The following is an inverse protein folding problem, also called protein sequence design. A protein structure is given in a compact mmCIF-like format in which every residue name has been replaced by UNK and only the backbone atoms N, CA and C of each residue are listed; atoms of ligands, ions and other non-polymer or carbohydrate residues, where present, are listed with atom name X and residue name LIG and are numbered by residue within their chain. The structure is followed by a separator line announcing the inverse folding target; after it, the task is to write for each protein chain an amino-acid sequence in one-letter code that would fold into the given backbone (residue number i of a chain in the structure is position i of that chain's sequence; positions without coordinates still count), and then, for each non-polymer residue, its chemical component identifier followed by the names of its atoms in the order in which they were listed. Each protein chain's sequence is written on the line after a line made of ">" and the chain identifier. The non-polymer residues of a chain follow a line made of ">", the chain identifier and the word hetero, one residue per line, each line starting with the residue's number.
data_IF_421078899878
#
_entry.id   IF_421078899878
#
_cell.length_a   1.000
_cell.length_b   1.000
_cell.length_c   1.000
_cell.angle_alpha   90.00
_cell.angle_beta   90.00
_cell.angle_gamma   90.00
#
_symmetry.space_group_name_H-M   'P 1'
#
loop_
_entity.id
_entity.type
_entity.pdbx_description
1 polymer ?
#
# COMPACT_ATOMS: atom_id res chain seq x y z
N UNK A 1 1.28 33.19 45.04
CA UNK A 1 2.03 32.38 44.91
C UNK A 1 1.07 31.34 44.97
N UNK A 2 0.88 30.31 44.15
CA UNK A 2 0.53 28.78 44.50
C UNK A 2 -1.26 28.86 44.73
N UNK A 3 -1.87 28.11 43.86
CA UNK A 3 -1.92 27.29 42.49
C UNK A 3 -3.59 26.14 42.42
N UNK A 4 -4.01 26.74 41.37
CA UNK A 4 -5.03 26.24 41.06
C UNK A 4 -4.55 24.97 39.90
N UNK A 5 -4.63 23.75 40.69
CA UNK A 5 -4.32 22.45 39.67
C UNK A 5 -5.26 21.84 39.86
N UNK A 6 -6.47 22.08 38.72
CA UNK A 6 -7.46 20.83 38.23
C UNK A 6 -6.88 19.58 38.36
N UNK A 7 -7.30 18.27 38.57
CA UNK A 7 -7.47 17.43 37.83
C UNK A 7 -9.18 16.66 37.81
N UNK A 8 -9.60 15.74 37.06
CA UNK A 8 -9.04 14.93 35.88
C UNK A 8 -10.17 15.07 34.70
N UNK A 9 -9.31 15.33 33.61
CA UNK A 9 -10.10 14.45 32.54
C UNK A 9 -9.64 12.96 31.69
N UNK A 10 -10.03 11.75 32.17
CA UNK A 10 -10.42 10.49 31.26
C UNK A 10 -10.95 11.41 30.17
N UNK A 11 -10.36 11.19 28.66
CA UNK A 11 -10.61 10.95 27.36
C UNK A 11 -9.84 9.92 26.83
N UNK A 12 -10.54 8.60 26.33
CA UNK A 12 -10.03 7.78 25.95
C UNK A 12 -10.58 8.31 24.47
N UNK A 13 -9.34 8.81 23.60
CA UNK A 13 -9.37 8.76 22.12
C UNK A 13 -8.70 7.55 21.21
N UNK A 14 -9.70 6.71 21.35
CA UNK A 14 -8.98 5.82 20.61
C UNK A 14 -9.20 6.14 18.73
N UNK A 15 -9.35 7.40 18.95
CA UNK A 15 -9.56 7.69 17.23
C UNK A 15 -8.61 8.76 16.94
N UNK A 16 -7.59 9.04 17.55
CA UNK A 16 -6.72 9.99 17.15
C UNK A 16 -4.95 8.89 17.22
N UNK A 17 -5.17 7.63 16.89
CA UNK A 17 -4.11 6.40 16.30
C UNK A 17 -4.06 6.72 15.19
N UNK A 18 -5.45 7.10 14.43
CA UNK A 18 -6.15 6.81 12.77
C UNK A 18 -5.06 7.89 11.84
N UNK A 19 -4.60 8.74 12.63
CA UNK A 19 -4.12 9.89 11.70
C UNK A 19 -2.72 10.77 11.46
N UNK A 20 -1.69 8.98 11.50
CA UNK A 20 -0.63 9.36 11.79
C UNK A 20 -0.19 8.17 10.27
N UNK A 21 -1.34 8.44 9.02
CA UNK A 21 -0.30 7.94 7.74
C UNK A 21 -1.05 8.69 6.45
N UNK A 22 -0.79 10.23 6.88
CA UNK A 22 -0.32 10.55 5.26
C UNK A 22 0.84 10.48 4.69
N UNK A 23 1.46 8.88 4.37
CA UNK A 23 2.01 8.33 3.62
C UNK A 23 2.11 9.26 2.51
N UNK A 24 2.93 10.22 1.82
CA UNK A 24 2.98 10.50 0.36
C UNK A 24 2.65 9.56 -0.72
N UNK A 25 1.08 10.22 -0.96
CA UNK A 25 0.61 8.88 -1.96
C UNK A 25 0.97 9.64 -3.22
N UNK A 26 2.19 8.80 -4.34
CA UNK A 26 2.33 8.35 -5.80
C UNK A 26 1.09 8.25 -6.09
N UNK A 27 1.36 9.18 -7.46
CA UNK A 27 0.34 9.19 -8.79
C UNK A 27 1.03 8.31 -10.00
N UNK A 28 0.79 7.62 -10.55
CA UNK A 28 1.36 7.69 -11.71
C UNK A 28 0.46 6.94 -12.92
N UNK A 29 0.43 7.43 -14.64
CA UNK A 29 -0.41 7.26 -15.00
C UNK A 29 0.44 6.88 -16.47
N UNK A 30 -0.45 5.72 -16.78
CA UNK A 30 0.03 5.42 -18.56
C UNK A 30 1.15 4.27 -18.46
N UNK A 31 1.63 3.99 -17.45
CA UNK A 31 2.80 2.98 -16.97
C UNK A 31 2.83 1.60 -17.35
N UNK A 32 3.21 1.10 -18.01
CA UNK A 32 3.31 -0.09 -18.72
C UNK A 32 3.62 -1.33 -17.68
N UNK A 33 2.75 -2.64 -17.70
CA UNK A 33 3.05 -3.28 -16.51
C UNK A 33 3.55 -4.50 -17.68
N UNK A 34 4.80 -4.89 -17.25
CA UNK A 34 5.98 -5.89 -18.18
C UNK A 34 5.86 -7.20 -17.33
N UNK A 35 5.42 -7.25 -16.00
CA UNK A 35 4.77 -9.10 -15.17
C UNK A 35 4.04 -8.41 -14.63
N UNK A 36 3.15 -9.44 -14.17
CA UNK A 36 1.94 -9.82 -13.37
C UNK A 36 1.65 -11.01 -12.94
N UNK A 37 1.93 -11.35 -11.71
CA UNK A 37 1.93 -12.54 -10.71
C UNK A 37 1.06 -12.58 -9.38
N UNK A 38 0.37 -13.29 -9.61
CA UNK A 38 -1.03 -13.91 -8.63
C UNK A 38 -1.08 -15.08 -8.12
N UNK A 39 -0.70 -14.86 -6.46
CA UNK A 39 -0.99 -15.72 -6.03
C UNK A 39 -2.01 -16.09 -4.43
N UNK A 40 -2.31 -17.11 -4.30
CA UNK A 40 -3.26 -17.21 -3.36
C UNK A 40 -2.55 -17.23 -2.01
N UNK A 41 -3.01 -16.46 -0.85
CA UNK A 41 -2.64 -16.18 0.52
C UNK A 41 -3.90 -16.08 1.20
N UNK A 42 -4.12 -17.00 1.74
CA UNK A 42 -5.69 -16.74 2.56
C UNK A 42 -6.73 -16.55 1.90
N UNK A 43 -7.77 -16.01 2.08
CA UNK A 43 -8.64 -15.27 1.55
C UNK A 43 -8.41 -14.28 0.44
N UNK A 44 -7.10 -13.75 0.10
CA UNK A 44 -7.10 -13.27 -0.60
C UNK A 44 -5.85 -13.45 -1.90
N UNK A 45 -5.86 -12.77 -3.14
CA UNK A 45 -4.76 -13.02 -3.97
C UNK A 45 -4.27 -11.68 -3.96
N UNK A 46 -2.75 -12.03 -3.91
CA UNK A 46 -1.64 -11.04 -3.88
C UNK A 46 -1.25 -10.74 -5.05
N UNK A 47 -1.71 -9.78 -5.78
CA UNK A 47 -1.16 -9.04 -6.84
C UNK A 47 -0.30 -8.34 -6.75
N UNK A 48 1.25 -8.73 -7.64
CA UNK A 48 2.39 -8.30 -8.00
C UNK A 48 2.57 -8.10 -9.13
N UNK A 49 3.17 -6.45 -9.58
CA UNK A 49 3.18 -6.29 -10.82
C UNK A 49 4.79 -5.75 -11.10
N UNK A 50 5.63 -6.11 -12.09
CA UNK A 50 6.90 -5.42 -12.63
C UNK A 50 6.40 -4.05 -13.24
N UNK A 51 6.77 -3.20 -13.34
CA UNK A 51 6.61 -2.14 -14.54
C UNK A 51 7.61 -1.65 -15.14
N UNK A 52 7.41 -1.32 -16.19
CA UNK A 52 8.17 -0.89 -17.32
C UNK A 52 9.64 0.42 -16.55
N UNK A 53 10.78 -0.08 -16.58
CA UNK A 53 11.89 0.91 -15.93
C UNK A 53 11.35 1.22 -14.51
N UNK A 54 11.22 0.08 -13.81
CA UNK A 54 11.35 0.16 -12.42
C UNK A 54 11.27 -1.15 -12.01
N UNK A 55 12.66 -1.24 -11.05
CA UNK A 55 13.09 -2.97 -10.20
C UNK A 55 12.50 -2.98 -9.08
N UNK A 56 11.74 -2.28 -8.88
CA UNK A 56 10.61 -2.28 -7.45
C UNK A 56 9.54 -3.23 -7.47
N UNK A 57 9.13 -3.85 -7.22
CA UNK A 57 7.97 -4.58 -7.09
C UNK A 57 6.59 -3.86 -6.42
N UNK A 58 5.34 -3.81 -7.29
CA UNK A 58 4.16 -2.96 -6.70
C UNK A 58 3.07 -4.18 -6.59
N UNK A 59 2.37 -4.32 -4.98
CA UNK A 59 1.77 -5.10 -4.92
C UNK A 59 0.30 -4.38 -3.93
N UNK A 60 -0.76 -5.00 -4.19
CA UNK A 60 -2.09 -5.01 -4.01
C UNK A 60 -3.11 -6.40 -3.68
N UNK A 61 -3.92 -6.04 -3.24
CA UNK A 61 -5.00 -7.44 -2.83
C UNK A 61 -6.33 -7.33 -3.55
N UNK A 62 -6.66 -8.27 -4.16
CA UNK A 62 -7.74 -8.72 -4.51
C UNK A 62 -8.99 -9.97 -3.66
N UNK A 63 -10.13 -9.99 -3.54
CA UNK A 63 -10.93 -11.55 -3.20
C UNK A 63 -10.87 -11.80 -3.73
N UNK A 64 -10.35 -11.94 -5.15
CA UNK A 64 -10.44 -12.95 -6.52
C UNK A 64 -9.69 -12.57 -7.24
N UNK A 65 -9.83 -13.74 -8.03
CA UNK A 65 -8.17 -13.28 -9.28
C UNK A 65 -8.38 -12.78 -10.11
N UNK A 66 -7.70 -11.78 -10.34
CA UNK A 66 -8.09 -10.78 -11.59
C UNK A 66 -7.60 -11.24 -12.97
N UNK A 67 -7.68 -10.48 -13.85
CA UNK A 67 -7.85 -10.02 -14.96
C UNK A 67 -6.08 -10.03 -15.20
N UNK A 68 -5.12 -10.83 -16.08
CA UNK A 68 -3.63 -10.47 -16.53
C UNK A 68 -3.80 -9.05 -16.47
N UNK A 69 -2.59 -8.14 -16.17
CA UNK A 69 -2.59 -6.49 -16.47
C UNK A 69 -1.21 -7.07 -17.42
N UNK A 70 -0.47 -8.24 -17.52
CA UNK A 70 0.45 -8.32 -18.36
C UNK A 70 0.96 -7.77 -19.74
N UNK A 71 1.52 -6.83 -19.97
CA UNK A 71 1.41 -5.50 -21.25
C UNK A 71 0.60 -4.68 -21.59
N UNK A 72 -0.44 -4.10 -20.31
CA UNK A 72 -1.46 -3.39 -20.80
C UNK A 72 -0.93 -1.78 -19.57
N UNK A 73 -1.68 -0.87 -20.13
CA UNK A 73 -1.16 0.56 -19.34
C UNK A 73 -1.64 0.53 -18.37
N UNK A 74 -1.51 1.18 -17.01
CA UNK A 74 -2.75 1.43 -15.76
C UNK A 74 -1.92 2.57 -15.43
N UNK A 75 -3.09 3.12 -14.89
CA UNK A 75 -3.11 4.36 -13.73
C UNK A 75 -2.94 3.89 -12.43
N UNK A 76 -1.91 4.08 -11.50
CA UNK A 76 -1.73 3.37 -10.24
C UNK A 76 -1.81 5.00 -9.21
N UNK A 77 -1.85 4.74 -7.75
CA UNK A 77 -1.81 5.35 -6.67
C UNK A 77 -1.05 4.33 -5.49
N UNK A 78 0.18 4.48 -5.13
CA UNK A 78 0.56 4.41 -4.33
C UNK A 78 1.65 4.37 -3.40
N UNK A 79 2.04 3.62 -2.32
CA UNK A 79 3.41 4.49 -1.11
C UNK A 79 4.19 3.26 -1.05
N UNK A 80 5.24 3.39 -0.75
CA UNK A 80 6.64 2.79 -0.12
C UNK A 80 6.43 2.04 1.00
N UNK A 81 6.65 0.86 1.18
CA UNK A 81 6.49 -0.39 1.96
C UNK A 81 7.77 -0.96 2.41
N UNK A 82 7.94 -1.89 3.45
CA UNK A 82 8.83 -3.01 3.92
C UNK A 82 8.38 -3.99 3.65
N UNK A 83 8.80 -5.17 3.31
CA UNK A 83 8.19 -6.81 3.72
C UNK A 83 9.27 -7.53 4.41
N UNK A 84 9.08 -8.25 5.16
CA UNK A 84 10.59 -9.17 5.63
C UNK A 84 9.99 -10.15 4.86
N UNK A 85 11.25 -10.91 4.07
CA UNK A 85 11.38 -12.39 3.40
C UNK A 85 12.44 -13.21 3.74
N UNK A 86 12.34 -14.20 4.67
CA UNK A 86 12.91 -15.08 5.03
C UNK A 86 14.29 -14.00 5.83
N UNK A 87 13.96 -13.12 6.86
CA UNK A 87 14.56 -12.32 7.37
C UNK A 87 15.46 -10.99 6.72
N UNK A 88 15.26 -10.92 5.69
CA UNK A 88 15.75 -9.74 5.10
C UNK A 88 14.02 -8.89 4.70
N UNK A 89 14.76 -7.44 4.77
CA UNK A 89 13.72 -6.26 4.41
C UNK A 89 14.18 -6.09 3.18
N UNK A 90 13.01 -6.39 1.93
CA UNK A 90 12.76 -6.01 0.78
C UNK A 90 11.71 -4.65 0.72
N UNK A 91 12.15 -3.69 0.29
CA UNK A 91 11.19 -2.42 -0.53
C UNK A 91 10.32 -3.00 -1.20
N UNK A 92 9.04 -2.79 -1.43
CA UNK A 92 8.06 -3.02 -2.17
C UNK A 92 7.27 -1.30 -2.09
N UNK A 93 6.05 -1.70 -3.16
CA UNK A 93 5.28 -0.57 -3.21
C UNK A 93 3.97 -0.64 -3.42
N UNK A 94 3.19 -0.47 -2.13
CA UNK A 94 1.67 -0.30 -1.95
C UNK A 94 0.74 -0.07 -2.68
N UNK A 95 -0.01 -0.46 -3.74
CA UNK A 95 -1.19 0.16 -4.49
C UNK A 95 -2.10 0.39 -4.12
N UNK A 96 -2.84 1.42 -3.68
CA UNK A 96 -4.25 1.83 -2.86
C UNK A 96 -5.10 1.40 -4.41
N UNK A 97 -4.81 2.12 -5.73
CA UNK A 97 -6.00 2.25 -6.80
C UNK A 97 -4.99 1.84 -7.93
N UNK A 98 -6.26 0.71 -8.53
CA UNK A 98 -5.27 0.65 -10.09
C UNK A 98 -6.40 0.26 -11.19
N UNK A 99 -6.26 1.27 -11.81
CA UNK A 99 -6.98 1.13 -13.28
C UNK A 99 -6.41 0.68 -14.40
N UNK A 100 -7.05 0.17 -15.10
CA UNK A 100 -6.18 -0.23 -16.62
C UNK A 100 -6.80 1.02 -17.35
N UNK A 101 -5.72 1.84 -18.14
CA UNK A 101 -5.73 2.84 -19.20
C UNK A 101 -6.76 2.69 -20.07
#
# INVERSE_FOLDING_TARGET
>A
MAGNFKAPLNNSSAGKKLAYKHQSLTHTEGIKVISHVQREQDDWYINTLMLENINVPFKYKRKQLYKSLNGQRVNITYYPSKEEVAGFEIEVMNIVRIKVS
#
